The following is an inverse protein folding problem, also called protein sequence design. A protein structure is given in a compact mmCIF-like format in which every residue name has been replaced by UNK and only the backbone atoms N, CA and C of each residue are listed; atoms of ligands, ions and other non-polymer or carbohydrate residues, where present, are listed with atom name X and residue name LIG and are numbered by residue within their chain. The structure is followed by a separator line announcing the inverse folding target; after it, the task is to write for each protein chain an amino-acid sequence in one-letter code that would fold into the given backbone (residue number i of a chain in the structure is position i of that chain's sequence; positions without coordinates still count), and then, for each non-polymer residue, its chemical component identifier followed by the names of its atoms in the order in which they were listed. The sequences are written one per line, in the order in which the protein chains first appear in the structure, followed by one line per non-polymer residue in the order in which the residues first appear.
data_IF_894776598180
#
_entry.id   IF_894776598180
#
_cell.length_a   1.000
_cell.length_b   1.000
_cell.length_c   1.000
_cell.angle_alpha   90.00
_cell.angle_beta   90.00
_cell.angle_gamma   90.00
#
_symmetry.space_group_name_H-M   'P 1'
#
loop_
_entity.id
_entity.type
_entity.pdbx_description
1 polymer ?
#
# COMPACT_ATOMS: atom_id res chain seq x y z
N UNK A 1 5.32 10.54 -10.44
CA UNK A 1 4.52 10.51 -8.78
C UNK A 1 3.21 9.64 -8.85
N UNK A 2 2.25 8.95 -9.30
CA UNK A 2 1.06 8.08 -9.65
C UNK A 2 1.25 6.69 -9.07
N UNK A 3 2.26 6.46 -10.36
CA UNK A 3 2.86 5.11 -10.24
C UNK A 3 3.68 4.43 -8.48
N UNK A 4 3.92 5.17 -7.61
CA UNK A 4 5.35 4.41 -6.90
C UNK A 4 3.52 4.50 -5.72
N UNK A 5 2.65 5.71 -5.46
CA UNK A 5 1.63 5.32 -4.79
C UNK A 5 0.61 4.09 -5.00
N UNK A 6 0.45 3.65 -5.95
CA UNK A 6 -0.33 2.48 -6.49
C UNK A 6 0.33 1.50 -6.53
N UNK A 7 1.78 1.65 -6.53
CA UNK A 7 2.33 0.22 -6.35
C UNK A 7 2.58 -0.67 -5.04
N UNK A 8 2.69 0.54 -4.56
CA UNK A 8 3.31 0.52 -2.81
C UNK A 8 1.46 -0.17 -2.19
N UNK A 9 0.45 0.23 -2.18
CA UNK A 9 -0.67 -0.02 -2.42
C UNK A 9 -1.11 -1.47 -2.31
N UNK A 10 -1.02 -1.90 -3.90
CA UNK A 10 -0.98 -3.09 -4.36
C UNK A 10 -0.09 -4.80 -3.80
N UNK A 11 0.95 -3.92 -3.28
CA UNK A 11 2.02 -4.32 -2.31
C UNK A 11 1.39 -5.25 -1.22
N UNK A 12 1.30 -4.15 -0.40
CA UNK A 12 0.28 -3.75 0.79
C UNK A 12 -0.55 -5.02 1.09
N UNK A 13 -1.39 -5.53 -0.30
CA UNK A 13 -2.54 -5.96 -0.78
C UNK A 13 -2.01 -7.67 -0.88
N UNK A 14 -0.84 -7.88 -1.42
CA UNK A 14 0.12 -9.02 -1.66
C UNK A 14 -0.19 -10.35 -0.27
N UNK A 15 -0.06 -10.03 0.53
CA UNK A 15 0.01 -10.94 2.48
C UNK A 15 -1.23 -12.21 2.03
N UNK A 16 -0.90 -13.59 1.73
CA UNK A 16 -2.30 -14.17 1.62
C UNK A 16 -3.41 -14.01 0.97
N UNK A 17 -3.61 -13.03 0.01
CA UNK A 17 -4.32 -13.12 -1.31
C UNK A 17 -4.64 -13.69 -2.26
N UNK A 18 -5.65 -14.26 -3.00
CA UNK A 18 -5.59 -15.22 -4.61
C UNK A 18 -5.15 -13.81 -5.53
N UNK A 19 -4.12 -14.27 -6.63
CA UNK A 19 -3.87 -13.11 -7.69
C UNK A 19 -4.73 -12.30 -8.56
N UNK A 20 -6.25 -13.10 -8.54
CA UNK A 20 -7.32 -12.26 -9.09
C UNK A 20 -7.62 -11.26 -8.80
N UNK A 21 -7.71 -11.80 -7.17
CA UNK A 21 -8.67 -10.28 -6.91
C UNK A 21 -7.58 -9.20 -6.12
N UNK A 22 -5.93 -9.31 -6.20
CA UNK A 22 -5.18 -8.87 -5.84
C UNK A 22 -4.99 -7.42 -7.10
N UNK A 23 -5.64 -7.76 -8.39
CA UNK A 23 -5.41 -6.90 -9.14
C UNK A 23 -6.71 -6.21 -9.77
N UNK A 24 -7.92 -7.12 -8.85
CA UNK A 24 -9.71 -6.06 -9.13
C UNK A 24 -9.70 -4.90 -8.56
N UNK A 25 -9.43 -5.57 -7.07
CA UNK A 25 -9.52 -4.31 -5.94
C UNK A 25 -9.16 -3.23 -6.41
N UNK A 26 -7.69 -2.73 -6.48
CA UNK A 26 -6.68 -1.93 -6.42
C UNK A 26 -7.87 -1.14 -7.30
N UNK A 27 -7.77 -1.50 -8.92
CA UNK A 27 -7.99 -1.14 -9.68
C UNK A 27 -9.85 -0.17 -9.24
N UNK A 28 -10.81 -0.71 -8.83
CA UNK A 28 -11.44 0.01 -8.44
C UNK A 28 -11.20 0.98 -7.14
N UNK A 29 -10.74 1.15 -6.67
CA UNK A 29 -10.75 1.51 -5.76
C UNK A 29 -9.94 3.20 -6.21
N UNK A 30 -8.63 2.72 -6.99
CA UNK A 30 -8.00 3.88 -7.56
C UNK A 30 -8.78 5.08 -8.54
N UNK A 31 -9.69 4.33 -8.76
CA UNK A 31 -11.19 4.64 -10.05
C UNK A 31 -11.66 5.72 -8.87
N UNK A 32 -11.84 5.58 -7.77
CA UNK A 32 -12.94 6.71 -7.12
C UNK A 32 -11.66 7.32 -6.15
N UNK A 33 -10.71 6.87 -5.66
CA UNK A 33 -9.51 7.26 -5.14
C UNK A 33 -8.09 7.08 -5.42
N UNK A 34 -7.81 8.47 -6.21
CA UNK A 34 -7.12 8.80 -7.19
C UNK A 34 -5.64 9.17 -6.74
N UNK A 35 -5.65 9.61 -5.79
CA UNK A 35 -4.35 10.29 -4.83
C UNK A 35 -4.55 9.77 -3.26
N UNK A 36 -3.52 10.18 -2.78
CA UNK A 36 -3.64 10.34 -1.16
C UNK A 36 -4.26 10.74 -0.46
N UNK A 37 -4.91 12.21 -0.69
CA UNK A 37 -5.55 12.53 0.29
C UNK A 37 -7.40 12.36 -0.18
N UNK A 38 -7.50 11.79 -1.09
CA UNK A 38 -8.72 11.07 -1.43
C UNK A 38 -8.68 9.91 -0.72
N UNK A 39 -7.73 9.18 -0.44
CA UNK A 39 -7.69 7.51 0.16
C UNK A 39 -7.68 8.42 1.72
N UNK A 40 -7.42 9.27 2.24
CA UNK A 40 -7.50 9.78 3.74
C UNK A 40 -9.26 10.69 3.91
N UNK A 41 -9.37 10.89 3.11
CA UNK A 41 -10.96 10.61 3.36
C UNK A 41 -11.98 9.94 3.15
N UNK A 42 -11.40 8.29 2.74
CA UNK A 42 -11.94 6.99 3.22
C UNK A 42 -12.15 6.83 4.94
N UNK A 43 -13.01 6.45 5.11
CA UNK A 43 -13.54 6.23 6.59
C UNK A 43 -12.93 4.56 6.53
N UNK A 44 -12.75 4.04 8.16
CA UNK A 44 -11.94 2.63 8.20
C UNK A 44 -13.17 1.63 7.54
N UNK A 45 -14.44 2.29 8.15
CA UNK A 45 -15.41 1.25 7.91
C UNK A 45 -15.71 1.28 6.32
N UNK A 46 -16.07 2.21 5.60
CA UNK A 46 -16.01 2.07 3.95
C UNK A 46 -14.88 1.62 3.39
N UNK A 47 -13.66 1.81 3.86
CA UNK A 47 -12.67 0.70 3.33
C UNK A 47 -12.72 -0.94 3.50
N UNK A 48 -12.96 -1.26 4.84
CA UNK A 48 -13.30 -2.17 5.25
C UNK A 48 -14.44 -3.22 3.76
N UNK A 49 -15.40 -2.21 3.94
CA UNK A 49 -16.51 -2.97 3.22
C UNK A 49 -16.08 -3.21 1.24
N UNK A 50 -15.21 -2.20 0.76
CA UNK A 50 -14.56 -1.95 -0.09
C UNK A 50 -13.42 -3.44 -0.33
N UNK A 51 -13.02 -3.57 0.72
CA UNK A 51 -11.76 -4.31 0.61
C UNK A 51 -11.94 -5.60 1.44
N UNK A 52 -13.52 -5.98 1.90
CA UNK A 52 -14.08 -7.19 2.36
C UNK A 52 -13.92 -8.42 1.38
N UNK A 53 -13.28 -8.27 0.39
CA UNK A 53 -13.20 -9.80 -0.72
C UNK A 53 -12.38 -10.20 0.13
N UNK A 54 -11.07 -9.53 0.25
CA UNK A 54 -9.72 -9.91 0.84
C UNK A 54 -9.40 -10.39 2.11
N UNK A 55 -8.69 -11.32 2.05
CA UNK A 55 -8.64 -11.94 3.33
C UNK A 55 -7.34 -11.13 4.30
N UNK A 56 -8.33 -11.02 5.42
CA UNK A 56 -7.52 -10.55 6.68
C UNK A 56 -7.89 -8.74 6.77
N UNK A 57 -9.00 -8.24 5.49
CA UNK A 57 -9.05 -7.06 5.17
C UNK A 57 -9.65 -5.84 6.28
N UNK A 58 -9.67 -6.55 7.95
CA UNK A 58 -10.02 -5.60 8.86
C UNK A 58 -8.53 -5.25 9.75
N UNK A 59 -7.56 -5.61 9.03
CA UNK A 59 -6.19 -5.73 9.72
C UNK A 59 -5.56 -4.85 8.41
N UNK A 60 -5.79 -4.86 7.33
CA UNK A 60 -5.19 -4.47 6.23
C UNK A 60 -5.85 -3.25 6.22
N UNK A 61 -7.04 -2.50 6.42
CA UNK A 61 -7.77 -1.35 5.97
C UNK A 61 -7.26 -0.44 7.25
N UNK A 62 -6.88 -0.87 8.33
CA UNK A 62 -6.19 -0.28 9.39
C UNK A 62 -4.83 0.35 9.19
N UNK A 63 -4.21 -0.89 8.37
CA UNK A 63 -2.56 -0.71 8.57
C UNK A 63 -2.34 0.28 7.15
N UNK A 64 -3.44 -0.09 6.32
CA UNK A 64 -3.80 1.24 5.12
C UNK A 64 -3.83 2.97 5.02
N UNK A 65 -4.62 2.84 6.25
CA UNK A 65 -4.96 4.13 6.57
C UNK A 65 -3.99 4.70 7.47
N UNK A 66 -3.15 3.97 8.03
CA UNK A 66 -2.18 4.41 9.16
C UNK A 66 -0.71 4.97 8.18
N UNK A 67 -0.51 3.64 7.13
CA UNK A 67 0.32 4.18 6.33
C UNK A 67 0.34 5.29 5.09
N UNK A 68 -1.24 5.55 5.06
CA UNK A 68 -1.25 6.95 3.90
C UNK A 68 -0.75 8.27 4.86
N UNK A 69 -1.53 8.20 6.37
CA UNK A 69 -1.16 8.95 7.12
C UNK A 69 0.35 9.50 7.57
N UNK A 70 0.97 8.21 7.72
CA UNK A 70 2.66 8.25 7.92
C UNK A 70 3.24 8.79 6.85
N UNK A 71 2.29 8.64 5.51
CA UNK A 71 3.27 8.43 4.36
C UNK A 71 3.11 10.26 3.98
N UNK A 72 2.16 11.25 4.32
CA UNK A 72 1.58 12.19 4.42
C UNK A 72 2.21 13.28 5.57
N UNK A 73 1.96 12.52 6.58
CA UNK A 73 2.65 13.62 7.54
C UNK A 73 4.01 13.64 7.73
N UNK A 74 5.44 12.09 7.46
CA UNK A 74 6.11 12.22 8.30
C UNK A 74 7.10 12.40 6.55
N UNK A 75 6.55 12.22 5.49
CA UNK A 75 7.46 11.88 3.65
C UNK A 75 6.56 12.64 3.06
N UNK A 76 5.75 14.15 3.27
CA UNK A 76 5.54 14.75 3.19
C UNK A 76 3.96 14.32 1.41
N UNK A 77 3.85 13.56 1.86
CA UNK A 77 3.01 12.69 0.74
C UNK A 77 3.67 11.41 -0.35
N UNK A 78 5.27 11.70 -0.17
CA UNK A 78 5.64 10.86 -1.09
C UNK A 78 6.61 9.55 -0.38
N UNK A 79 6.27 8.52 -1.03
CA UNK A 79 6.74 7.28 -1.02
C UNK A 79 8.12 7.15 -0.64
N UNK A 80 8.73 7.02 0.80
CA UNK A 80 10.03 6.69 0.89
C UNK A 80 11.05 5.93 0.10
N UNK A 81 12.29 6.10 0.07
CA UNK A 81 13.10 5.52 -1.25
C UNK A 81 14.21 4.67 -0.50
N UNK A 82 14.26 4.62 0.63
CA UNK A 82 14.87 3.30 1.63
C UNK A 82 14.40 2.32 2.98
N UNK A 83 15.17 1.41 2.59
CA UNK A 83 14.59 0.32 3.44
C UNK A 83 13.73 0.41 4.85
N UNK A 84 14.49 1.46 5.28
CA UNK A 84 13.80 2.32 7.42
C UNK A 84 13.09 2.96 7.03
N UNK A 85 13.06 3.83 5.76
CA UNK A 85 11.57 4.79 5.64
C UNK A 85 9.99 3.62 5.13
N UNK A 86 10.48 3.17 4.35
CA UNK A 86 9.74 2.04 3.91
C UNK A 86 8.84 0.96 4.83
N UNK A 87 10.03 0.46 5.82
CA UNK A 87 9.91 -0.80 6.99
C UNK A 87 9.32 -0.08 8.04
N UNK A 88 9.45 1.09 8.28
CA UNK A 88 8.37 2.32 9.14
C UNK A 88 7.03 2.50 8.91
N UNK A 89 6.41 2.61 7.52
CA UNK A 89 5.08 2.17 7.61
C UNK A 89 4.58 1.13 7.90
N UNK A 90 3.46 1.55 8.47
CA UNK A 90 2.39 0.25 9.05
C UNK A 90 1.98 -0.81 7.45
N UNK A 91 2.09 -1.92 8.22
CA UNK A 91 1.90 -3.40 7.21
C UNK A 91 3.27 -3.25 6.07
N UNK A 92 3.97 -2.34 6.22
CA UNK A 92 5.21 -2.89 5.41
C UNK A 92 6.26 -3.81 5.97
N UNK A 93 6.60 -4.79 5.64
CA UNK A 93 7.80 -5.58 6.30
C UNK A 93 8.92 -5.28 5.38
N UNK A 94 9.92 -5.92 5.57
CA UNK A 94 11.23 -6.04 4.50
C UNK A 94 11.07 -6.51 3.25
N UNK A 95 10.28 -7.52 3.52
CA UNK A 95 9.83 -8.28 1.60
C UNK A 95 9.00 -6.98 1.13
N UNK A 96 8.03 -6.46 1.31
CA UNK A 96 7.27 -5.44 0.97
C UNK A 96 7.92 -4.39 0.90
N UNK A 97 9.14 -3.69 1.13
CA UNK A 97 10.27 -2.74 1.62
C UNK A 97 11.36 -3.00 0.15
N UNK A 98 11.82 -4.35 0.38
CA UNK A 98 12.56 -4.90 -0.95
C UNK A 98 11.60 -4.69 -2.92
N UNK A 99 10.40 -5.25 -2.46
CA UNK A 99 10.20 -5.13 -3.55
C UNK A 99 9.44 -4.27 -4.25
N UNK A 100 8.91 -2.55 -3.44
CA UNK A 100 8.86 -1.24 -3.36
C UNK A 100 10.23 -0.84 -4.19
N UNK A 101 11.32 -1.12 -3.11
CA UNK A 101 12.36 -0.67 -3.66
C UNK A 101 13.07 -0.99 -5.10
N UNK A 102 12.71 -2.01 -5.43
CA UNK A 102 13.65 -3.15 -6.70
C UNK A 102 12.54 -2.53 -7.66
N UNK A 103 11.28 -2.47 -7.87
CA UNK A 103 10.11 -2.63 -9.13
C UNK A 103 9.90 -0.86 -8.97
N UNK A 104 9.60 -0.50 -8.02
CA UNK A 104 9.00 1.30 -7.85
C UNK A 104 10.20 1.84 -8.27
N UNK A 105 11.56 1.68 -7.61
CA UNK A 105 12.87 2.64 -7.51
C UNK A 105 13.71 2.43 -8.39
N UNK A 106 13.71 1.27 -9.34
CA UNK A 106 15.26 0.52 -10.09
C UNK A 106 16.31 0.17 -8.70
N UNK A 107 16.01 0.51 -7.46
CA UNK A 107 17.25 0.28 -6.91
C UNK A 107 17.28 -1.45 -6.52
N UNK A 108 18.58 -1.66 -6.53
CA UNK A 108 18.82 -3.22 -6.70
C UNK A 108 18.69 -3.67 -4.91
N UNK A 109 17.86 -4.16 -4.70
CA UNK A 109 17.55 -5.20 -3.65
C UNK A 109 17.34 -6.09 -3.46
N UNK A 110 18.12 -7.53 -3.09
CA UNK A 110 17.94 -8.84 -2.57
C UNK A 110 16.99 -9.15 -1.95
N UNK A 111 16.02 -9.30 -2.63
CA UNK A 111 14.39 -9.50 -2.17
C UNK A 111 15.01 -11.19 -1.44
N UNK A 112 15.28 -11.67 -0.22
CA UNK A 112 15.47 -12.65 0.69
C UNK A 112 14.11 -12.89 0.54
N UNK A 113 13.76 -14.06 -0.07
CA UNK A 113 12.07 -14.93 0.28
C UNK A 113 11.92 -15.10 1.66
#
# INVERSE_FOLDING_TARGET
MKHHFNFLLQLCYLHKTTDKKVNEVPKELFKDYPDLDAFLEITNDELEERIKQIGLYRNKSKNLILMFRQIKEKFNGEVPTTMEGITSLAGAGRKTANVVLSNAFGVPSIAVD
#
